data_IF_299603320651
#
_entry.id   IF_299603320651
#
_cell.length_a   1.000
_cell.length_b   1.000
_cell.length_c   1.000
_cell.angle_alpha   90.00
_cell.angle_beta   90.00
_cell.angle_gamma   90.00
#
_symmetry.space_group_name_H-M   'P 1'
#
loop_
_entity.id
_entity.type
_entity.pdbx_description
1 polymer ?
#
# COMPACT_ATOMS: atom_id res chain seq x y z
N UNK A 1 15.14 7.97 10.52
CA UNK A 1 14.58 6.24 10.22
C UNK A 1 14.34 6.89 8.16
N UNK A 2 14.56 6.18 7.42
CA UNK A 2 14.16 6.16 6.04
C UNK A 2 12.63 6.16 5.70
N UNK A 3 11.83 7.52 5.56
CA UNK A 3 10.84 7.64 5.47
C UNK A 3 9.78 6.80 4.21
N UNK A 4 10.30 6.54 2.89
CA UNK A 4 9.96 5.17 2.40
C UNK A 4 10.87 4.10 2.76
N UNK A 5 10.70 3.57 3.81
CA UNK A 5 11.20 2.24 4.50
C UNK A 5 10.07 1.78 4.12
N UNK A 6 10.26 -0.01 4.05
CA UNK A 6 9.14 -1.01 4.07
C UNK A 6 8.44 -1.18 5.26
N UNK A 7 9.32 -1.05 6.63
CA UNK A 7 8.58 -1.41 7.92
C UNK A 7 7.65 0.39 7.85
N UNK A 8 7.90 1.84 7.56
CA UNK A 8 6.49 2.88 7.07
C UNK A 8 5.12 2.42 6.70
N UNK A 9 5.82 1.56 5.05
CA UNK A 9 4.92 1.59 4.53
C UNK A 9 3.83 0.49 4.86
N UNK A 10 4.62 -0.99 5.15
CA UNK A 10 3.14 -1.54 6.36
C UNK A 10 2.67 -0.98 7.49
N UNK A 11 3.54 -0.54 8.17
CA UNK A 11 2.79 0.60 9.25
C UNK A 11 1.48 1.56 8.48
N UNK A 12 1.50 2.08 7.37
CA UNK A 12 0.78 2.97 6.95
C UNK A 12 -0.76 1.59 6.19
N UNK A 13 -0.19 0.79 5.64
CA UNK A 13 -0.75 -0.26 5.16
C UNK A 13 -1.92 -0.69 6.10
N UNK A 14 -1.04 -1.44 7.22
CA UNK A 14 -2.00 -1.78 8.33
C UNK A 14 -2.92 -0.70 9.35
N UNK A 15 -2.60 0.43 9.14
CA UNK A 15 -3.42 1.81 9.88
C UNK A 15 -4.78 2.05 8.64
N UNK A 16 -4.89 1.27 7.55
CA UNK A 16 -5.89 1.56 6.45
C UNK A 16 -7.07 -0.23 7.00
N UNK A 17 -6.92 -0.73 7.75
CA UNK A 17 -7.33 -1.85 8.38
C UNK A 17 -9.29 -1.84 7.52
N UNK A 18 -10.19 -0.70 7.76
CA UNK A 18 -11.31 -0.60 6.97
C UNK A 18 -11.46 -0.60 5.51
N UNK A 19 -10.95 0.29 4.92
CA UNK A 19 -10.44 -0.05 3.27
C UNK A 19 -9.61 -1.32 2.52
N UNK A 20 -8.32 -1.79 3.69
CA UNK A 20 -7.65 -3.11 3.39
C UNK A 20 -7.46 -3.76 4.55
N UNK A 21 -8.60 -4.70 4.83
CA UNK A 21 -8.87 -5.92 5.55
C UNK A 21 -7.30 -6.40 5.67
N UNK A 22 -6.81 -6.33 7.10
CA UNK A 22 -6.19 -7.57 7.06
C UNK A 22 -6.13 -9.02 6.28
N UNK A 23 -5.11 -10.16 6.15
CA UNK A 23 -5.05 -10.97 5.31
C UNK A 23 -6.52 -11.00 4.02
N UNK A 24 -6.29 -9.71 3.52
CA UNK A 24 -7.20 -9.83 2.17
C UNK A 24 -6.72 -9.92 1.24
N UNK A 25 -7.18 -10.05 -0.15
CA UNK A 25 -6.17 -10.48 -0.80
C UNK A 25 -5.41 -8.95 -1.52
N UNK A 26 -6.26 -8.04 -1.58
CA UNK A 26 -5.89 -6.74 -1.68
C UNK A 26 -4.65 -6.20 -0.79
N UNK A 27 -4.81 -6.94 0.49
CA UNK A 27 -3.59 -6.91 1.71
C UNK A 27 -2.05 -7.18 0.98
N UNK A 28 -1.92 -8.59 0.72
CA UNK A 28 -1.03 -9.36 0.41
C UNK A 28 -0.81 -9.06 -1.20
N UNK A 29 -1.78 -8.21 -2.02
CA UNK A 29 -1.15 -7.40 -3.49
C UNK A 29 -0.34 -6.65 -3.25
N UNK A 30 -0.68 -5.96 -2.18
CA UNK A 30 -0.14 -4.66 -1.74
C UNK A 30 1.39 -5.03 -0.76
N UNK A 31 1.30 -5.65 0.26
CA UNK A 31 2.89 -6.26 0.70
C UNK A 31 3.27 -6.99 -0.42
N UNK A 32 3.22 -7.42 -1.50
CA UNK A 32 4.19 -7.48 -2.96
C UNK A 32 4.03 -5.99 -3.68
N UNK A 33 3.31 -5.19 -4.01
CA UNK A 33 3.69 -3.88 -4.61
C UNK A 33 5.01 -3.18 -3.83
N UNK A 34 4.90 -3.39 -2.80
CA UNK A 34 5.24 -2.21 -1.83
C UNK A 34 7.06 -2.76 -2.04
N UNK A 35 7.48 -4.22 -2.86
CA UNK A 35 8.87 -3.97 -2.55
C UNK A 35 9.42 -3.67 -3.57
N UNK A 36 8.95 -2.90 -4.33
CA UNK A 36 8.93 -1.94 -5.80
C UNK A 36 9.55 -0.74 -5.08
N UNK A 37 10.71 -0.41 -5.31
CA UNK A 37 10.82 1.37 -4.93
C UNK A 37 9.92 2.32 -5.11
N UNK A 38 9.54 2.47 -6.59
CA UNK A 38 9.00 3.40 -6.82
C UNK A 38 7.33 3.20 -6.27
N UNK A 39 6.68 2.30 -6.75
CA UNK A 39 5.29 1.60 -5.82
C UNK A 39 5.00 1.99 -4.68
N UNK A 40 6.74 1.89 -3.69
CA UNK A 40 6.30 2.23 -2.10
C UNK A 40 6.06 3.90 -1.92
N UNK A 41 6.97 4.39 -2.34
CA UNK A 41 7.24 5.77 -2.84
C UNK A 41 5.77 6.50 -3.04
N UNK A 42 5.24 6.23 -4.03
CA UNK A 42 3.94 6.50 -4.56
C UNK A 42 2.76 6.46 -3.78
N UNK A 43 2.98 5.01 -3.49
CA UNK A 43 1.80 4.56 -1.96
C UNK A 43 2.03 5.57 -0.88
N UNK A 44 2.93 5.90 0.00
CA UNK A 44 3.58 6.86 0.53
C UNK A 44 3.04 8.22 0.10
N UNK A 45 2.88 8.85 -0.52
CA UNK A 45 2.88 9.89 -1.03
C UNK A 45 1.58 10.35 -1.21
N UNK A 46 0.99 9.33 -1.99
CA UNK A 46 -0.29 9.97 -2.70
C UNK A 46 -1.56 10.07 -1.36
N UNK A 47 -2.48 10.79 -1.67
CA UNK A 47 -3.75 11.39 -0.39
C UNK A 47 -4.01 9.89 0.21
N UNK A 48 -4.04 9.92 1.67
CA UNK A 48 -4.59 9.05 2.23
C UNK A 48 -5.82 8.42 1.85
N UNK A 49 -7.00 9.11 1.57
CA UNK A 49 -8.13 8.95 0.91
C UNK A 49 -8.30 8.35 0.00
N UNK A 50 -7.19 8.23 -0.93
CA UNK A 50 -7.52 7.31 -2.26
C UNK A 50 -6.69 6.46 -2.04
N UNK A 51 -5.57 6.16 -1.24
CA UNK A 51 -4.89 4.79 -0.80
C UNK A 51 -5.43 3.33 -1.42
N UNK A 52 -6.87 3.33 -1.26
CA UNK A 52 -7.24 1.68 -0.97
C UNK A 52 -7.27 1.41 -2.49
N UNK A 53 -8.71 2.75 -3.43
CA UNK A 53 -8.33 3.00 -4.95
C UNK A 53 -6.89 2.70 -5.73
N UNK A 54 -6.26 3.99 -5.29
CA UNK A 54 -4.83 3.39 -6.19
C UNK A 54 -4.40 1.53 -6.51
N UNK A 55 -4.42 1.11 -4.70
CA UNK A 55 -4.19 -0.37 -5.00
C UNK A 55 -5.14 -1.34 -5.68
N UNK A 56 -6.43 -1.14 -5.60
CA UNK A 56 -7.13 -1.56 -6.22
C UNK A 56 -7.15 -1.38 -7.60
N UNK A 57 -6.89 -0.28 -7.96
CA UNK A 57 -6.19 0.00 -9.80
C UNK A 57 -4.99 -0.65 -9.79
N UNK A 58 -4.11 -0.93 -9.44
CA UNK A 58 -2.86 -1.30 -9.51
C UNK A 58 -3.17 -3.01 -9.24
N UNK A 59 -3.69 -3.60 -8.88
CA UNK A 59 -4.40 -4.69 -8.80
C UNK A 59 -5.05 -5.58 -10.07
N UNK A 60 -5.65 -4.59 -10.61
CA UNK A 60 -6.58 -4.48 -12.10
C UNK A 60 -5.88 -4.43 -12.96
N UNK A 61 -4.94 -4.09 -12.86
CA UNK A 61 -3.57 -3.83 -14.00
C UNK A 61 -2.58 -5.11 -13.99
N UNK A 62 -2.56 -5.42 -13.04
CA UNK A 62 -1.63 -7.22 -13.35
C UNK A 62 -2.22 -8.13 -13.15
#
# INVERSE_FOLDING_TARGET
MDPYGIPQAVKVLDSMAEEVPEASPLYFFALRLLLNKDKRIMFLSINPNIRALWLKTEMKDS
#
